data_IF_383041905081
#
_entry.id   IF_383041905081
#
_cell.length_a   1.000
_cell.length_b   1.000
_cell.length_c   1.000
_cell.angle_alpha   90.00
_cell.angle_beta   90.00
_cell.angle_gamma   90.00
#
_symmetry.space_group_name_H-M   'P 1'
#
loop_
_entity.id
_entity.type
_entity.pdbx_description
1 polymer ?
#
# COMPACT_ATOMS: atom_id res chain seq x y z
N UNK A 1 -0.52 7.58 -9.72
CA UNK A 1 -1.32 6.80 -9.45
C UNK A 1 -2.47 7.77 -8.35
N UNK A 2 -3.63 6.67 -8.07
CA UNK A 2 -4.53 7.46 -7.32
C UNK A 2 -5.14 6.67 -6.42
N UNK A 3 -5.51 6.86 -5.14
CA UNK A 3 -6.03 5.99 -3.80
C UNK A 3 -7.36 6.43 -4.70
N UNK A 4 -7.69 5.06 -5.73
CA UNK A 4 -9.22 5.10 -5.95
C UNK A 4 -10.20 4.88 -4.23
N UNK A 5 -10.24 3.68 -3.17
CA UNK A 5 -10.69 3.47 -2.38
C UNK A 5 -10.17 3.48 -0.93
N UNK A 6 -10.51 3.56 -0.06
CA UNK A 6 -10.31 2.92 1.29
C UNK A 6 -11.45 2.23 2.18
N UNK A 7 -11.26 1.42 2.51
CA UNK A 7 -11.95 0.30 3.75
C UNK A 7 -11.24 0.11 4.77
N UNK A 8 -12.16 -1.22 5.58
CA UNK A 8 -11.98 -1.63 6.73
C UNK A 8 -11.89 -3.18 6.25
N UNK A 9 -10.94 -3.67 6.74
CA UNK A 9 -10.64 -5.40 6.44
C UNK A 9 -10.15 -5.43 8.10
N UNK A 10 -10.99 -5.98 8.96
CA UNK A 10 -10.61 -6.22 10.45
C UNK A 10 -9.88 -5.15 11.08
N UNK A 11 -8.68 -4.86 11.29
CA UNK A 11 -8.23 -4.09 12.03
C UNK A 11 -7.22 -3.65 10.96
N UNK A 12 -7.37 -3.46 9.92
CA UNK A 12 -6.07 -2.80 8.92
C UNK A 12 -6.95 -1.90 7.57
N UNK A 13 -6.39 -0.89 7.71
CA UNK A 13 -7.43 -0.10 6.49
C UNK A 13 -6.12 -0.43 5.24
N UNK A 14 -7.32 -0.76 4.39
CA UNK A 14 -6.73 -1.13 2.50
C UNK A 14 -7.31 0.11 2.09
N UNK A 15 -5.88 0.68 1.33
CA UNK A 15 -5.97 1.28 0.67
C UNK A 15 -5.86 0.66 -0.98
N UNK A 16 -7.17 1.41 -1.98
CA UNK A 16 -6.92 0.50 -3.27
C UNK A 16 -6.47 1.66 -3.92
N UNK A 17 -5.19 1.52 -4.62
CA UNK A 17 -4.19 2.18 -5.52
C UNK A 17 -4.68 1.83 -6.68
N UNK A 18 -5.60 2.58 -7.22
CA UNK A 18 -5.69 2.31 -9.06
C UNK A 18 -4.44 2.80 -10.15
N UNK A 19 -4.11 2.02 -10.83
CA UNK A 19 -3.17 2.52 -11.78
C UNK A 19 -3.56 2.52 -12.82
N UNK A 20 -3.49 4.09 -13.75
CA UNK A 20 -4.37 4.00 -15.27
C UNK A 20 -3.35 3.24 -16.10
N UNK A 21 -2.35 3.07 -15.86
CA UNK A 21 -1.16 2.77 -16.98
C UNK A 21 -0.29 1.72 -17.15
N UNK A 22 -0.46 1.14 -15.48
CA UNK A 22 0.14 -0.14 -15.09
C UNK A 22 -1.03 -1.22 -14.93
N UNK A 23 -0.95 -2.97 -15.68
CA UNK A 23 -1.07 -3.41 -16.01
C UNK A 23 -0.73 -4.79 -14.87
N UNK A 24 -0.93 -5.95 -14.71
CA UNK A 24 -0.76 -7.02 -14.30
C UNK A 24 0.18 -7.88 -15.13
N UNK A 25 -0.27 -7.81 -16.65
CA UNK A 25 0.25 -8.38 -17.69
C UNK A 25 1.74 -8.08 -17.33
N UNK A 26 1.76 -6.40 -17.61
CA UNK A 26 3.53 -5.31 -17.28
C UNK A 26 3.95 -5.72 -15.90
N UNK A 27 2.93 -6.29 -15.02
CA UNK A 27 4.03 -6.13 -14.03
C UNK A 27 4.58 -7.37 -13.54
N UNK A 28 4.31 -8.74 -14.96
CA UNK A 28 4.66 -10.11 -14.97
C UNK A 28 6.40 -10.34 -15.68
N UNK A 29 5.88 -9.21 -17.04
CA UNK A 29 6.73 -9.07 -17.83
C UNK A 29 8.27 -8.17 -17.91
N UNK A 30 7.85 -7.24 -16.24
CA UNK A 30 9.20 -5.80 -15.60
C UNK A 30 8.87 -6.19 -14.46
N UNK A 31 9.89 -7.58 -14.04
CA UNK A 31 9.90 -7.54 -12.23
C UNK A 31 10.31 -6.12 -11.90
N UNK A 32 11.63 -5.83 -12.73
CA UNK A 32 12.57 -4.63 -12.20
C UNK A 32 11.32 -2.99 -12.03
N UNK A 33 10.33 -3.08 -12.52
CA UNK A 33 9.36 -2.18 -12.42
C UNK A 33 9.41 -2.11 -10.90
N UNK A 34 8.36 -3.05 -10.55
CA UNK A 34 7.94 -3.39 -9.09
C UNK A 34 9.03 -3.50 -7.70
N UNK A 35 10.18 -3.94 -8.83
CA UNK A 35 11.04 -3.61 -7.12
C UNK A 35 11.18 -1.98 -6.98
N UNK A 36 11.11 -1.16 -8.39
CA UNK A 36 11.09 0.50 -8.06
C UNK A 36 9.62 0.63 -6.94
N UNK A 37 8.94 0.27 -7.23
CA UNK A 37 8.04 0.56 -6.82
C UNK A 37 7.44 0.55 -5.27
N UNK A 38 8.27 -0.88 -5.01
CA UNK A 38 8.48 -1.63 -3.99
C UNK A 38 9.30 -0.53 -2.63
N UNK A 39 10.41 0.10 -3.10
CA UNK A 39 11.50 0.99 -2.74
C UNK A 39 10.59 2.37 -2.56
N UNK A 40 10.17 2.78 -3.30
CA UNK A 40 9.06 3.67 -3.59
C UNK A 40 7.87 3.97 -2.14
N UNK A 41 7.62 2.39 -1.69
CA UNK A 41 6.36 2.30 -0.75
C UNK A 41 7.41 1.77 0.13
N UNK A 42 8.77 1.47 0.50
CA UNK A 42 9.14 1.76 1.65
C UNK A 42 9.27 3.17 2.33
N UNK A 43 9.72 3.85 1.28
CA UNK A 43 9.53 5.34 1.77
C UNK A 43 8.48 5.87 2.17
N UNK A 44 7.26 5.32 1.49
CA UNK A 44 5.67 5.71 1.96
C UNK A 44 5.10 5.58 3.18
N UNK A 45 5.61 3.71 3.42
CA UNK A 45 5.94 3.10 5.02
C UNK A 45 5.95 4.59 5.90
N UNK A 46 7.78 5.10 5.84
CA UNK A 46 8.17 6.56 7.01
C UNK A 46 7.18 7.15 7.01
N UNK A 47 6.39 7.45 6.08
CA UNK A 47 5.44 8.85 6.22
C UNK A 47 3.98 8.36 6.71
N UNK A 48 3.26 7.75 6.17
CA UNK A 48 2.59 6.57 6.95
C UNK A 48 2.72 6.47 8.62
N UNK A 49 3.81 5.95 9.20
CA UNK A 49 4.06 6.07 10.46
C UNK A 49 3.67 7.05 10.77
N UNK A 50 4.28 8.15 10.32
CA UNK A 50 3.73 9.26 10.94
C UNK A 50 3.11 10.55 10.88
N UNK A 51 1.96 9.89 9.87
CA UNK A 51 1.08 10.66 9.66
C UNK A 51 -0.24 9.84 10.97
N UNK A 52 -1.04 11.35 11.42
CA UNK A 52 -1.10 10.99 13.17
C UNK A 52 -2.94 10.60 12.74
N UNK A 53 -3.65 10.64 11.35
CA UNK A 53 -4.62 9.86 11.49
C UNK A 53 -4.80 8.67 11.44
N UNK A 54 -3.70 8.02 11.05
CA UNK A 54 -3.45 6.49 11.24
C UNK A 54 -2.68 5.87 12.48
N UNK A 55 -2.44 7.02 13.51
CA UNK A 55 -2.25 6.64 14.46
C UNK A 55 -3.03 5.78 15.60
N UNK A 56 -4.23 5.86 15.54
CA UNK A 56 -5.47 5.02 16.27
C UNK A 56 -5.55 3.61 15.67
N UNK A 57 -5.46 3.75 14.35
CA UNK A 57 -5.65 2.29 13.60
C UNK A 57 -4.10 1.53 13.59
N UNK A 58 -3.01 2.43 14.39
CA UNK A 58 -1.27 1.35 14.74
C UNK A 58 -1.79 1.43 16.58
N UNK A 59 -2.17 1.83 17.52
CA UNK A 59 -2.50 1.92 18.57
C UNK A 59 -3.89 0.24 19.14
N UNK A 60 -4.68 0.48 17.79
CA UNK A 60 -5.03 -0.61 17.86
C UNK A 60 -4.67 -2.02 17.38
N UNK A 61 -3.48 -2.36 17.15
CA UNK A 61 -2.78 -3.13 16.72
C UNK A 61 -2.70 -3.65 15.12
N UNK A 62 -3.66 -2.76 14.33
CA UNK A 62 -3.90 -2.58 13.23
C UNK A 62 -2.55 -1.73 11.97
N UNK A 63 -3.18 -2.16 10.97
CA UNK A 63 -2.06 -1.76 9.65
C UNK A 63 -2.78 -1.00 8.58
N UNK A 64 -1.86 -0.24 7.74
CA UNK A 64 -2.18 0.10 6.46
C UNK A 64 -2.06 -0.75 5.20
N UNK A 65 -2.74 -1.26 4.37
CA UNK A 65 -2.65 -2.31 3.34
C UNK A 65 -2.89 -1.45 1.99
N UNK A 66 -1.71 -1.38 1.55
CA UNK A 66 -1.62 -0.51 0.14
C UNK A 66 -1.66 -1.57 -1.30
N UNK A 67 -3.29 -1.78 -1.68
CA UNK A 67 -3.45 -2.35 -2.73
C UNK A 67 -3.37 -1.68 -4.20
N UNK A 68 -2.28 -1.93 -5.51
CA UNK A 68 -2.31 -1.29 -6.34
C UNK A 68 -3.32 -2.45 -7.51
N UNK A 69 -4.10 -1.79 -8.62
CA UNK A 69 -5.31 -2.30 -9.40
C UNK A 69 -4.64 -1.59 -10.65
N UNK A 70 -5.25 -2.49 -11.31
CA UNK A 70 -4.87 -1.51 -12.71
C UNK A 70 -6.18 -0.97 -12.66
N UNK A 71 -6.59 -0.75 -14.44
CA UNK A 71 -7.68 -0.16 -14.74
C UNK A 71 -9.11 -1.15 -14.72
N UNK A 72 -9.03 -2.12 -14.53
CA UNK A 72 -9.93 -3.20 -14.27
C UNK A 72 -10.44 -3.63 -13.29
N UNK A 73 -9.47 -3.32 -12.05
CA UNK A 73 -9.60 -3.69 -10.72
C UNK A 73 -8.21 -4.98 -10.38
N UNK A 74 -8.05 -5.50 -10.88
CA UNK A 74 -6.87 -6.20 -10.91
C UNK A 74 -5.50 -6.12 -9.94
N UNK A 75 -5.47 -6.67 -8.78
CA UNK A 75 -4.49 -6.65 -8.38
C UNK A 75 -3.53 -6.90 -8.81
N UNK A 76 -2.30 -6.11 -8.54
CA UNK A 76 -0.96 -6.55 -9.28
C UNK A 76 0.17 -6.23 -8.38
N UNK A 77 -0.01 -5.80 -7.31
CA UNK A 77 0.62 -5.65 -5.78
C UNK A 77 0.13 -5.19 -5.01
N UNK A 78 0.82 -5.44 -3.38
CA UNK A 78 0.26 -5.13 -2.25
C UNK A 78 1.49 -5.42 -1.62
N UNK A 79 1.41 -4.16 -0.81
CA UNK A 79 2.30 -4.25 0.71
C UNK A 79 1.37 -3.92 1.46
N UNK A 80 1.86 -4.08 2.99
CA UNK A 80 1.84 -4.60 3.78
C UNK A 80 2.57 -3.40 5.30
N UNK A 81 1.98 -2.33 5.67
CA UNK A 81 2.26 -1.94 6.45
C UNK A 81 1.70 -2.21 8.20
N UNK A 82 2.29 -2.92 8.75
CA UNK A 82 1.68 -3.44 10.40
C UNK A 82 2.32 -2.19 11.05
N UNK A 83 1.34 -1.98 12.27
CA UNK A 83 1.83 -1.45 13.06
C UNK A 83 3.43 -1.18 13.96
N UNK A 84 3.88 -2.41 13.89
CA UNK A 84 5.43 -3.46 14.10
C UNK A 84 5.99 -2.34 13.54
N UNK A 85 6.09 -1.77 11.95
CA UNK A 85 6.93 -1.25 11.23
C UNK A 85 7.44 0.18 11.67
N UNK A 86 6.01 0.39 12.84
CA UNK A 86 6.32 2.24 12.96
C UNK A 86 6.91 2.00 14.50
N UNK A 87 7.45 1.03 14.97
CA UNK A 87 8.04 1.02 16.37
C UNK A 87 9.50 0.94 16.36
N UNK A 88 10.26 1.11 14.96
CA UNK A 88 12.01 0.73 14.39
C UNK A 88 12.12 1.90 13.88
N UNK A 89 11.80 3.49 14.18
CA UNK A 89 12.45 4.55 13.34
C UNK A 89 12.36 5.21 14.48
#
# INVERSE_FOLDING_TARGET
MIIDSVHRHGDDLVQMIRSPDATVAMAKAKPEVFEALRRDEDEAITELCANPTLAPVYAAGGGVRRRFIDANGAVFFEVTLKSSHCISH
#
